data_IF_139622522250
#
_entry.id   IF_139622522250
#
_cell.length_a   1.000
_cell.length_b   1.000
_cell.length_c   1.000
_cell.angle_alpha   90.00
_cell.angle_beta   90.00
_cell.angle_gamma   90.00
#
_symmetry.space_group_name_H-M   'P 1'
#
loop_
_entity.id
_entity.type
_entity.pdbx_description
1 polymer ?
#
# COMPACT_ATOMS: atom_id res chain seq x y z
N UNK A 1 -49.79 -20.47 -25.44
CA UNK A 1 -50.64 -20.36 -24.40
C UNK A 1 -50.00 -19.11 -23.84
N UNK A 2 -50.68 -18.40 -23.11
CA UNK A 2 -50.46 -17.13 -21.67
C UNK A 2 -48.93 -16.73 -21.48
N UNK A 3 -48.94 -15.35 -22.14
CA UNK A 3 -49.28 -14.10 -21.42
C UNK A 3 -48.02 -14.20 -19.85
N UNK A 4 -47.23 -13.19 -20.33
CA UNK A 4 -46.12 -12.53 -18.60
C UNK A 4 -45.31 -11.58 -19.23
N UNK A 5 -45.47 -10.56 -18.92
CA UNK A 5 -45.89 -8.99 -18.27
C UNK A 5 -45.44 -9.01 -17.39
N UNK A 6 -44.22 -8.51 -17.57
CA UNK A 6 -43.25 -7.54 -16.28
C UNK A 6 -42.51 -6.32 -17.18
N UNK A 7 -43.76 -5.30 -16.48
CA UNK A 7 -43.00 -4.09 -16.04
C UNK A 7 -41.85 -3.52 -15.44
N UNK A 8 -40.71 -3.49 -15.89
CA UNK A 8 -39.86 -2.75 -15.10
C UNK A 8 -39.48 -1.12 -14.80
N UNK A 9 -40.15 -0.82 -13.60
CA UNK A 9 -40.34 0.69 -13.79
C UNK A 9 -38.60 1.24 -13.32
N UNK A 10 -38.11 1.98 -14.23
CA UNK A 10 -37.00 2.48 -14.49
C UNK A 10 -37.38 3.54 -13.57
N UNK A 11 -36.44 4.11 -12.19
CA UNK A 11 -36.06 5.20 -11.22
C UNK A 11 -35.00 5.75 -11.55
N UNK A 12 -35.19 6.47 -12.67
CA UNK A 12 -34.50 7.57 -13.02
C UNK A 12 -33.77 8.70 -11.78
N UNK A 13 -32.96 8.24 -10.79
CA UNK A 13 -32.18 9.43 -10.21
C UNK A 13 -31.55 10.28 -10.68
N UNK A 14 -32.17 11.39 -11.43
CA UNK A 14 -30.93 12.80 -11.60
C UNK A 14 -30.60 13.77 -10.70
N UNK A 15 -29.39 13.59 -9.36
CA UNK A 15 -29.13 14.60 -9.08
C UNK A 15 -28.26 15.83 -10.11
N UNK A 16 -29.15 16.44 -10.46
CA UNK A 16 -28.05 17.90 -11.39
C UNK A 16 -27.89 18.80 -10.02
N UNK A 17 -26.40 18.95 -10.44
CA UNK A 17 -25.41 19.90 -9.49
C UNK A 17 -25.33 20.94 -9.92
N UNK A 18 -25.87 22.24 -10.16
CA UNK A 18 -25.19 23.57 -10.93
C UNK A 18 -24.67 24.34 -9.57
N UNK A 19 -23.01 24.28 -9.63
CA UNK A 19 -21.80 25.23 -9.44
C UNK A 19 -21.65 26.27 -10.66
N UNK A 20 -22.38 27.27 -9.98
CA UNK A 20 -22.30 28.48 -10.74
C UNK A 20 -20.95 29.07 -10.14
N UNK A 21 -20.01 29.30 -11.11
CA UNK A 21 -18.33 29.47 -10.88
C UNK A 21 -18.58 31.03 -11.58
N UNK A 22 -18.67 31.86 -10.76
CA UNK A 22 -18.34 33.46 -11.32
C UNK A 22 -17.13 33.40 -11.32
N UNK A 23 -16.50 33.03 -12.43
CA UNK A 23 -15.07 33.85 -12.59
C UNK A 23 -15.45 35.07 -12.85
N UNK A 24 -14.73 36.27 -12.54
CA UNK A 24 -14.39 37.66 -13.18
C UNK A 24 -13.24 37.75 -12.96
N UNK A 25 -12.67 37.55 -14.29
CA UNK A 25 -11.57 37.93 -14.96
C UNK A 25 -11.89 39.64 -15.79
N UNK A 26 -11.23 40.13 -15.66
CA UNK A 26 -11.01 41.08 -17.33
C UNK A 26 -11.89 41.68 -18.41
N UNK A 27 -11.79 43.25 -17.68
CA UNK A 27 -11.79 44.15 -19.24
C UNK A 27 -12.34 44.95 -19.80
N UNK A 28 -12.80 45.86 -19.65
CA UNK A 28 -13.43 46.68 -21.40
C UNK A 28 -14.76 47.65 -21.08
N UNK A 29 -14.86 48.42 -21.27
CA UNK A 29 -15.70 49.02 -21.51
C UNK A 29 -16.95 49.12 -21.99
N UNK A 30 -18.01 50.23 -20.99
CA UNK A 30 -19.26 50.78 -22.28
C UNK A 30 -20.60 50.55 -21.34
N UNK A 31 -21.70 51.63 -20.89
CA UNK A 31 -22.44 52.20 -20.96
C UNK A 31 -23.59 51.05 -20.47
N UNK A 32 -24.69 52.26 -20.14
CA UNK A 32 -25.71 52.10 -20.00
C UNK A 32 -26.15 51.33 -18.17
N UNK A 33 -26.87 51.83 -17.21
CA UNK A 33 -27.92 53.20 -17.42
C UNK A 33 -28.11 53.51 -16.16
N UNK A 34 -28.32 55.12 -15.83
CA UNK A 34 -28.40 55.72 -15.14
C UNK A 34 -30.03 55.69 -14.02
N UNK A 35 -29.40 54.98 -13.29
CA UNK A 35 -30.76 54.17 -12.51
C UNK A 35 -30.28 53.71 -11.03
N UNK A 36 -28.50 53.66 -10.50
CA UNK A 36 -27.99 52.69 -9.67
C UNK A 36 -27.60 54.14 -8.40
N UNK A 37 -28.29 55.02 -8.41
CA UNK A 37 -28.12 56.01 -7.55
C UNK A 37 -29.08 56.26 -6.59
N UNK A 38 -29.90 55.48 -6.02
CA UNK A 38 -30.32 55.78 -4.71
C UNK A 38 -30.65 54.59 -4.65
N UNK A 39 -30.00 53.48 -3.55
CA UNK A 39 -30.24 52.75 -2.88
C UNK A 39 -29.92 53.96 -1.45
N UNK A 40 -30.48 53.65 -0.10
CA UNK A 40 -30.03 53.65 1.04
C UNK A 40 -28.41 53.44 1.53
N UNK A 41 -28.17 54.33 1.73
CA UNK A 41 -26.50 53.62 2.39
C UNK A 41 -26.86 52.83 3.37
N UNK A 42 -26.35 51.90 4.32
CA UNK A 42 -25.99 50.87 4.93
C UNK A 42 -26.82 51.70 6.23
N UNK A 43 -27.28 51.64 6.95
CA UNK A 43 -28.02 52.51 8.46
C UNK A 43 -26.14 52.40 9.13
N UNK A 44 -25.85 52.94 9.75
CA UNK A 44 -24.24 52.50 10.41
C UNK A 44 -24.98 51.72 11.90
N UNK A 45 -24.28 51.05 12.12
CA UNK A 45 -24.71 50.26 13.20
C UNK A 45 -24.07 50.73 14.38
N UNK A 46 -24.42 50.66 15.76
CA UNK A 46 -23.65 50.99 16.69
C UNK A 46 -22.44 50.22 16.86
N UNK A 47 -21.02 51.11 16.25
CA UNK A 47 -20.01 49.79 16.90
C UNK A 47 -19.42 50.09 18.39
N UNK A 48 -20.16 48.97 18.69
CA UNK A 48 -19.85 49.20 20.32
C UNK A 48 -18.36 48.38 20.35
N UNK A 49 -17.52 49.49 20.33
CA UNK A 49 -15.82 48.98 20.13
C UNK A 49 -16.11 48.74 21.76
N UNK A 50 -16.61 48.74 22.68
CA UNK A 50 -16.13 48.21 24.36
C UNK A 50 -15.55 46.86 24.36
N UNK A 51 -16.18 46.23 23.20
CA UNK A 51 -16.42 44.38 23.51
C UNK A 51 -15.10 44.13 22.75
N UNK A 52 -14.08 43.20 23.87
CA UNK A 52 -12.91 42.72 22.94
C UNK A 52 -12.74 41.31 22.58
N UNK A 53 -12.73 42.01 20.96
CA UNK A 53 -12.63 41.00 19.62
C UNK A 53 -12.42 39.56 20.10
N UNK A 54 -12.98 38.70 19.65
CA UNK A 54 -13.07 37.38 20.08
C UNK A 54 -11.72 37.02 19.43
N UNK A 55 -10.47 36.40 20.67
CA UNK A 55 -9.12 35.93 19.93
C UNK A 55 -9.51 34.05 19.93
N UNK A 56 -9.29 33.65 18.95
CA UNK A 56 -8.64 32.29 18.68
C UNK A 56 -7.29 32.04 19.22
N UNK A 57 -7.60 30.81 20.13
CA UNK A 57 -6.34 30.58 20.52
C UNK A 57 -5.38 29.94 19.38
N UNK A 58 -4.42 30.43 18.81
CA UNK A 58 -3.68 29.55 17.41
C UNK A 58 -2.78 28.78 17.62
N UNK A 59 -3.68 27.25 18.08
CA UNK A 59 -3.22 26.35 19.12
C UNK A 59 -2.66 25.51 17.38
N UNK A 60 -1.55 25.15 17.11
CA UNK A 60 -0.92 24.65 15.94
C UNK A 60 -0.93 23.30 16.29
N UNK A 61 -1.72 22.62 14.92
CA UNK A 61 -2.32 21.56 15.49
C UNK A 61 -1.12 20.28 15.58
N UNK A 62 -0.97 19.31 16.23
CA UNK A 62 -0.36 18.04 16.63
C UNK A 62 0.37 18.01 15.38
N UNK A 63 2.06 17.52 15.68
CA UNK A 63 2.15 17.04 14.28
C UNK A 63 1.74 15.64 13.94
N UNK A 64 1.72 15.00 12.31
CA UNK A 64 1.51 14.27 12.05
C UNK A 64 2.08 12.85 12.48
N UNK A 65 1.14 11.83 12.61
CA UNK A 65 1.92 10.62 13.45
C UNK A 65 3.01 9.67 12.52
N UNK A 66 3.71 9.59 12.60
CA UNK A 66 4.79 8.54 11.81
C UNK A 66 4.15 7.34 11.89
N UNK A 67 4.56 7.16 10.62
CA UNK A 67 3.53 5.81 9.53
C UNK A 67 4.71 4.37 10.34
N UNK A 68 5.99 4.67 10.05
CA UNK A 68 6.28 3.46 10.76
C UNK A 68 6.21 3.22 12.27
N UNK A 69 5.85 4.00 12.91
CA UNK A 69 5.08 3.52 14.76
C UNK A 69 3.97 2.86 14.93
N UNK A 70 3.05 2.66 13.44
CA UNK A 70 2.06 2.01 13.12
C UNK A 70 1.97 0.81 12.69
N UNK A 71 3.34 -0.20 12.45
CA UNK A 71 3.78 -0.64 11.62
C UNK A 71 4.68 -1.96 12.66
N UNK A 72 5.29 -0.82 13.14
CA UNK A 72 6.75 -1.43 14.09
C UNK A 72 6.09 -2.70 15.53
N UNK A 73 4.82 -2.88 15.64
CA UNK A 73 4.63 -3.70 16.69
C UNK A 73 2.82 -3.99 16.42
N UNK A 74 2.90 -5.54 17.33
CA UNK A 74 1.43 -6.27 17.19
C UNK A 74 0.24 -5.09 17.62
N UNK A 75 0.36 -4.49 18.56
CA UNK A 75 -0.27 -3.91 19.46
C UNK A 75 -0.54 -2.35 18.91
N UNK A 76 0.15 -1.69 17.96
CA UNK A 76 -0.57 -0.41 17.05
C UNK A 76 -0.71 -0.68 15.57
N UNK A 77 -0.34 -2.32 14.86
CA UNK A 77 -0.30 -2.84 14.02
C UNK A 77 -1.64 -3.32 13.73
N UNK A 78 -3.14 -2.96 13.67
CA UNK A 78 -4.12 -3.60 13.59
C UNK A 78 -4.90 -3.75 12.22
N UNK A 79 -4.67 -3.83 11.28
CA UNK A 79 -5.13 -3.60 9.98
C UNK A 79 -5.10 -5.73 9.40
N UNK A 80 -5.88 -6.31 9.03
CA UNK A 80 -5.77 -7.51 9.12
C UNK A 80 -4.42 -7.62 7.24
N UNK A 81 -3.83 -8.95 8.66
CA UNK A 81 -2.91 -9.93 7.56
C UNK A 81 -3.02 -10.94 6.38
N UNK A 82 -3.44 -10.27 5.54
CA UNK A 82 -3.77 -11.41 4.60
C UNK A 82 -3.25 -10.88 2.93
N UNK A 83 -3.52 -12.59 1.78
CA UNK A 83 -2.04 -12.38 0.93
C UNK A 83 -2.43 -10.66 0.19
N UNK A 84 -3.87 -10.50 0.43
CA UNK A 84 -4.38 -9.17 -0.95
C UNK A 84 -4.16 -8.20 -0.65
N UNK A 85 -3.71 -7.96 1.16
CA UNK A 85 -2.85 -6.86 1.74
C UNK A 85 -1.48 -6.49 1.29
N UNK A 86 -0.61 -7.31 1.12
CA UNK A 86 0.77 -7.32 0.43
C UNK A 86 0.93 -7.64 -1.17
N UNK A 87 0.38 -8.34 -1.66
CA UNK A 87 0.05 -8.51 -3.07
C UNK A 87 -1.32 -8.25 -3.45
N UNK A 88 -1.59 -7.63 -3.71
CA UNK A 88 -3.17 -7.11 -4.73
C UNK A 88 -2.80 -7.53 -5.86
N UNK A 89 -4.53 -7.77 -6.47
CA UNK A 89 -4.35 -7.93 -7.79
C UNK A 89 -3.72 -9.15 -8.23
N UNK A 90 -4.28 -9.24 -9.90
CA UNK A 90 -3.32 -10.13 -10.32
C UNK A 90 -1.71 -9.80 -11.58
N UNK A 91 -1.38 -9.09 -11.38
CA UNK A 91 -0.15 -8.08 -12.21
C UNK A 91 0.31 -7.38 -11.04
N UNK A 92 1.52 -7.07 -10.75
CA UNK A 92 2.60 -5.72 -10.86
C UNK A 92 2.79 -4.86 -11.79
N UNK A 93 2.66 -3.49 -11.19
CA UNK A 93 2.97 -2.81 -12.84
C UNK A 93 4.90 -1.53 -11.70
N UNK A 94 5.47 -1.98 -12.23
CA UNK A 94 6.70 -1.33 -11.75
C UNK A 94 7.52 -0.29 -12.83
N UNK A 95 6.93 0.95 -13.10
CA UNK A 95 7.65 1.65 -14.48
C UNK A 95 6.76 0.70 -15.76
N UNK A 96 7.40 0.61 -16.50
CA UNK A 96 6.94 -0.08 -17.86
C UNK A 96 7.00 -1.30 -17.89
N UNK A 97 7.72 -2.43 -16.64
CA UNK A 97 7.64 -3.58 -16.48
C UNK A 97 6.50 -4.01 -15.88
N UNK A 98 5.53 -5.00 -16.26
CA UNK A 98 4.51 -5.86 -15.90
C UNK A 98 5.30 -7.49 -15.70
N UNK A 99 4.77 -7.73 -14.19
CA UNK A 99 4.79 -8.74 -13.54
C UNK A 99 3.61 -9.65 -13.76
N UNK A 100 3.52 -10.97 -13.74
CA UNK A 100 1.78 -11.49 -13.89
C UNK A 100 2.35 -12.13 -12.24
N UNK A 101 1.11 -12.13 -11.75
CA UNK A 101 1.40 -12.86 -10.15
C UNK A 101 1.05 -14.13 -10.26
N UNK A 102 1.44 -15.13 -9.77
CA UNK A 102 1.34 -16.69 -9.96
C UNK A 102 0.69 -17.21 -8.86
N UNK A 103 1.00 -18.07 -8.02
CA UNK A 103 0.94 -18.75 -6.88
C UNK A 103 0.88 -17.66 -5.34
N UNK A 104 0.00 -17.98 -4.88
CA UNK A 104 -0.27 -17.28 -3.04
C UNK A 104 -0.51 -18.20 -1.87
N UNK A 105 0.79 -17.68 -1.14
CA UNK A 105 0.08 -18.72 0.32
C UNK A 105 0.19 -17.52 1.32
N UNK A 106 -0.64 -18.27 2.06
CA UNK A 106 -0.28 -17.98 3.82
C UNK A 106 -0.59 -19.13 4.87
N UNK A 107 0.58 -18.74 5.74
CA UNK A 107 0.79 -20.33 6.79
C UNK A 107 0.81 -19.23 8.25
N UNK A 108 0.39 -19.75 8.68
CA UNK A 108 0.79 -19.35 10.73
C UNK A 108 2.41 -20.63 10.83
N UNK A 109 2.39 -21.45 10.34
CA UNK A 109 3.69 -22.00 10.09
C UNK A 109 4.67 -21.67 9.04
N UNK A 110 5.53 -20.95 9.60
CA UNK A 110 6.39 -19.96 8.89
C UNK A 110 7.12 -20.48 8.08
N UNK A 111 8.24 -21.90 9.28
CA UNK A 111 8.49 -22.99 8.43
C UNK A 111 8.67 -23.54 6.90
N UNK A 112 7.04 -23.78 6.88
CA UNK A 112 6.73 -24.64 5.49
C UNK A 112 7.44 -23.91 4.21
N UNK A 113 7.11 -22.29 3.74
CA UNK A 113 7.64 -21.72 3.27
C UNK A 113 9.24 -21.71 3.23
N UNK A 114 10.05 -22.38 3.32
CA UNK A 114 11.48 -22.07 3.95
C UNK A 114 12.93 -23.02 3.18
N UNK A 115 13.86 -23.27 2.79
CA UNK A 115 14.37 -23.63 2.79
C UNK A 115 15.80 -23.57 3.19
N UNK A 116 16.63 -24.60 3.70
CA UNK A 116 17.73 -24.72 4.60
C UNK A 116 17.00 -23.99 6.56
N UNK A 117 18.29 -23.25 6.37
CA UNK A 117 17.97 -22.97 8.12
C UNK A 117 17.01 -21.45 8.33
N UNK A 118 16.40 -20.95 7.15
CA UNK A 118 15.51 -19.72 7.20
C UNK A 118 14.18 -20.64 8.55
N UNK A 119 13.72 -21.46 7.92
CA UNK A 119 12.61 -22.10 8.89
C UNK A 119 12.97 -21.94 10.56
N UNK A 120 13.72 -22.40 10.61
CA UNK A 120 14.59 -22.52 12.43
C UNK A 120 14.40 -21.04 12.56
N UNK A 121 14.98 -19.81 11.95
CA UNK A 121 15.40 -18.78 12.47
C UNK A 121 14.19 -18.37 12.18
N UNK A 122 13.25 -18.21 11.83
CA UNK A 122 12.10 -17.90 11.55
C UNK A 122 11.23 -18.22 12.67
N UNK A 123 11.21 -19.41 12.96
CA UNK A 123 10.50 -20.31 14.34
C UNK A 123 10.90 -19.60 15.71
N UNK A 124 12.09 -19.52 15.56
CA UNK A 124 13.08 -18.86 16.84
C UNK A 124 12.64 -17.60 17.11
N UNK A 125 12.80 -16.76 15.89
CA UNK A 125 12.06 -15.80 16.42
C UNK A 125 11.06 -15.11 16.51
N UNK A 126 10.18 -16.10 16.36
CA UNK A 126 8.75 -15.81 16.74
C UNK A 126 7.60 -15.62 15.95
N UNK A 127 7.81 -15.95 14.72
CA UNK A 127 7.55 -15.45 13.16
C UNK A 127 5.57 -16.15 13.52
N UNK A 128 4.81 -15.09 12.96
CA UNK A 128 3.22 -15.61 13.58
C UNK A 128 2.70 -16.00 12.06
N UNK A 129 3.48 -15.47 11.35
CA UNK A 129 2.81 -15.81 9.66
C UNK A 129 3.19 -15.37 8.69
N UNK A 130 3.61 -16.36 7.79
CA UNK A 130 4.81 -16.06 6.30
C UNK A 130 3.43 -16.18 5.16
N UNK A 131 3.25 -14.73 4.74
CA UNK A 131 2.94 -14.67 3.05
C UNK A 131 3.90 -14.90 1.92
N UNK A 132 3.13 -15.25 0.87
CA UNK A 132 4.06 -15.38 -0.29
C UNK A 132 3.25 -15.52 -1.42
N UNK A 133 4.26 -14.70 -2.45
CA UNK A 133 3.33 -14.48 -4.17
C UNK A 133 4.47 -14.79 -4.60
N UNK A 134 4.41 -15.47 -5.82
CA UNK A 134 5.38 -15.30 -6.80
C UNK A 134 4.80 -14.64 -7.91
N UNK A 135 6.23 -13.64 -8.19
CA UNK A 135 5.80 -13.25 -9.80
C UNK A 135 6.81 -13.60 -10.91
N UNK A 136 6.15 -13.86 -12.19
CA UNK A 136 7.30 -14.00 -13.30
C UNK A 136 6.94 -12.74 -14.30
N UNK A 137 8.14 -12.78 -14.90
CA UNK A 137 8.79 -11.95 -16.21
C UNK A 137 10.17 -12.10 -17.23
N UNK A 138 9.39 -12.57 -18.37
CA UNK A 138 10.80 -12.67 -19.38
C UNK A 138 11.33 -13.52 -18.64
N UNK A 139 11.12 -15.40 -18.72
CA UNK A 139 11.66 -16.04 -18.33
C UNK A 139 12.28 -16.29 -16.81
N UNK A 140 12.39 -15.46 -16.04
CA UNK A 140 12.43 -15.33 -14.79
C UNK A 140 11.56 -15.42 -13.72
N UNK A 141 11.18 -16.18 -12.61
CA UNK A 141 10.35 -16.50 -11.11
C UNK A 141 10.83 -15.07 -10.33
N UNK A 142 10.43 -14.89 -9.52
CA UNK A 142 10.66 -14.52 -8.02
C UNK A 142 9.78 -14.54 -7.18
N UNK A 143 9.96 -15.42 -5.79
CA UNK A 143 9.16 -15.89 -4.56
C UNK A 143 9.29 -14.32 -4.02
N UNK A 144 8.51 -13.91 -3.23
CA UNK A 144 8.15 -12.80 -2.64
C UNK A 144 7.83 -13.61 -0.81
N UNK A 145 8.68 -13.22 0.25
CA UNK A 145 7.91 -13.75 1.41
C UNK A 145 7.94 -12.51 2.26
N UNK A 146 7.01 -12.26 3.20
CA UNK A 146 6.53 -11.08 4.11
C UNK A 146 6.43 -12.47 5.46
N UNK A 147 7.46 -12.21 6.64
CA UNK A 147 7.62 -12.92 7.54
C UNK A 147 6.91 -11.54 8.57
N UNK A 148 5.58 -12.02 9.61
CA UNK A 148 5.36 -11.25 10.29
C UNK A 148 5.65 -11.64 11.46
N UNK A 149 5.90 -10.35 12.60
CA UNK A 149 6.61 -10.98 14.20
C UNK A 149 6.32 -9.72 14.90
N UNK A 150 6.09 -10.40 16.34
CA UNK A 150 5.09 -9.06 17.19
C UNK A 150 6.33 -7.86 17.17
N UNK A 151 7.55 -7.65 17.21
CA UNK A 151 7.42 -6.38 17.05
C UNK A 151 9.43 -6.07 15.72
N UNK A 152 9.38 -5.10 15.81
CA UNK A 152 10.50 -4.58 14.59
C UNK A 152 11.84 -5.32 15.06
N UNK A 153 12.12 -5.54 16.66
CA UNK A 153 13.45 -5.66 16.87
C UNK A 153 13.56 -7.28 16.68
N UNK A 154 12.39 -8.31 16.80
CA UNK A 154 12.31 -9.35 16.27
C UNK A 154 12.17 -10.11 14.61
N UNK A 155 11.73 -9.03 13.59
CA UNK A 155 11.74 -8.85 12.21
C UNK A 155 13.51 -8.46 11.86
N UNK A 156 14.21 -7.62 12.83
CA UNK A 156 15.43 -7.35 12.38
C UNK A 156 16.35 -8.57 12.70
N UNK A 157 16.00 -9.08 14.14
CA UNK A 157 16.99 -10.01 14.50
C UNK A 157 16.72 -11.48 13.42
N UNK A 158 15.54 -11.44 13.30
CA UNK A 158 15.37 -12.58 11.85
C UNK A 158 16.03 -12.44 10.38
N UNK A 159 16.48 -11.25 10.08
CA UNK A 159 17.10 -10.88 8.56
C UNK A 159 18.27 -10.95 9.33
N UNK A 160 18.79 -10.99 10.08
CA UNK A 160 20.39 -10.53 10.75
C UNK A 160 20.99 -11.86 10.96
N UNK A 161 20.09 -12.93 11.38
CA UNK A 161 20.16 -14.12 11.64
C UNK A 161 20.08 -15.32 10.92
N UNK A 162 19.26 -14.66 9.33
CA UNK A 162 18.83 -15.60 8.26
C UNK A 162 19.99 -15.97 7.52
N UNK A 163 19.58 -17.37 7.22
CA UNK A 163 20.60 -18.49 6.44
C UNK A 163 19.77 -19.52 5.43
N UNK A 164 19.69 -19.45 4.31
CA UNK A 164 18.98 -20.40 3.82
C UNK A 164 18.34 -19.52 2.87
N UNK A 165 17.06 -19.66 2.22
CA UNK A 165 16.10 -18.48 2.23
C UNK A 165 14.30 -19.62 1.71
N UNK A 166 14.14 -18.65 0.86
CA UNK A 166 12.07 -18.73 0.63
C UNK A 166 12.69 -20.06 -0.19
N UNK A 167 11.90 -21.28 0.19
CA UNK A 167 11.37 -22.30 -0.55
C UNK A 167 10.57 -21.49 -1.83
N UNK A 168 11.17 -21.91 -3.04
CA UNK A 168 10.35 -21.05 -4.28
C UNK A 168 8.76 -21.85 -4.07
N UNK A 169 7.64 -20.60 -4.99
CA UNK A 169 5.99 -21.52 -5.09
C UNK A 169 5.83 -21.46 -6.01
N UNK A 170 5.48 -22.55 -6.44
CA UNK A 170 5.09 -22.57 -7.48
C UNK A 170 3.60 -22.65 -8.15
N UNK A 171 2.70 -22.77 -8.98
CA UNK A 171 1.32 -22.50 -9.49
C UNK A 171 1.38 -21.07 -9.55
N UNK A 172 0.00 -20.93 -10.54
CA UNK A 172 -0.33 -19.47 -10.97
C UNK A 172 0.47 -19.63 -12.59
N UNK A 173 0.42 -20.36 -13.15
CA UNK A 173 1.19 -20.46 -14.40
C UNK A 173 2.96 -20.58 -14.48
N UNK A 174 3.36 -20.60 -13.03
CA UNK A 174 4.96 -20.65 -12.45
C UNK A 174 5.50 -21.92 -11.97
N UNK A 175 6.24 -22.16 -13.22
CA UNK A 175 6.81 -23.91 -12.99
C UNK A 175 7.52 -24.01 -11.68
N UNK A 176 8.11 -24.80 -11.03
CA UNK A 176 9.09 -24.92 -10.11
C UNK A 176 10.62 -24.39 -10.68
N UNK A 177 10.87 -23.56 -9.98
CA UNK A 177 12.13 -22.87 -9.86
C UNK A 177 13.41 -22.97 -8.84
N UNK A 178 14.60 -22.81 -8.56
CA UNK A 178 15.45 -22.39 -7.78
C UNK A 178 15.16 -23.56 -6.50
N UNK A 179 15.65 -24.64 -6.81
CA UNK A 179 15.48 -26.48 -6.21
C UNK A 179 16.85 -26.92 -7.00
N UNK A 180 17.06 -28.04 -6.61
CA UNK A 180 17.96 -28.90 -7.24
C UNK A 180 19.20 -28.26 -6.68
N UNK A 181 19.61 -27.41 -6.26
CA UNK A 181 21.35 -27.04 -6.17
C UNK A 181 21.39 -25.58 -7.44
N UNK A 182 20.54 -25.41 -7.95
CA UNK A 182 20.83 -23.95 -8.74
C UNK A 182 21.07 -22.90 -8.13
N UNK A 183 21.95 -21.94 -8.69
CA UNK A 183 22.69 -20.47 -8.06
C UNK A 183 20.83 -19.84 -8.92
N UNK A 184 20.88 -18.89 -7.28
CA UNK A 184 19.69 -18.16 -7.25
C UNK A 184 19.82 -16.90 -6.53
N UNK A 185 19.58 -15.74 -6.89
CA UNK A 185 19.77 -14.82 -6.09
C UNK A 185 18.15 -14.86 -5.22
N UNK A 186 19.07 -14.18 -3.87
CA UNK A 186 18.30 -14.31 -2.38
C UNK A 186 18.11 -13.10 -1.91
N UNK A 187 17.32 -12.57 -1.16
CA UNK A 187 17.83 -11.20 -0.56
C UNK A 187 17.03 -11.18 0.37
N UNK A 188 17.58 -10.30 1.21
CA UNK A 188 16.12 -10.47 3.54
C UNK A 188 16.55 -9.14 3.29
N UNK A 189 15.46 -8.17 4.27
CA UNK A 189 15.65 -7.02 4.55
C UNK A 189 14.13 -7.23 5.30
N UNK A 190 14.15 -5.77 6.32
CA UNK A 190 13.38 -5.86 7.03
C UNK A 190 13.01 -4.28 7.24
N UNK A 191 11.52 -4.03 8.10
CA UNK A 191 11.04 -2.99 7.94
C UNK A 191 9.62 -3.10 8.60
N UNK A 192 9.69 -2.12 10.10
CA UNK A 192 8.57 -2.19 11.05
C UNK A 192 8.69 -4.00 11.73
N UNK A 193 7.91 -4.57 12.09
CA UNK A 193 7.34 -5.91 12.30
C UNK A 193 7.58 -7.20 11.40
N UNK A 194 8.18 -6.03 10.13
CA UNK A 194 7.51 -7.19 9.19
C UNK A 194 9.87 -7.93 8.42
N UNK A 195 9.67 -8.78 8.40
CA UNK A 195 10.90 -9.32 7.64
C UNK A 195 10.41 -9.61 6.24
N UNK A 196 11.41 -9.11 5.23
CA UNK A 196 10.67 -9.82 3.94
C UNK A 196 12.11 -10.34 3.04
N UNK A 197 11.84 -11.64 2.12
CA UNK A 197 12.78 -12.10 1.54
C UNK A 197 12.22 -12.49 -0.07
N UNK A 198 13.06 -12.67 -0.75
CA UNK A 198 12.96 -12.92 -2.01
C UNK A 198 13.98 -14.05 -2.85
N UNK A 199 13.52 -14.63 -3.38
CA UNK A 199 13.86 -15.91 -3.97
C UNK A 199 14.10 -15.74 -5.39
N UNK A 200 15.01 -15.79 -6.25
CA UNK A 200 14.77 -15.43 -7.66
C UNK A 200 15.79 -15.97 -8.63
N UNK A 201 15.32 -16.06 -9.56
CA UNK A 201 15.88 -17.05 -10.82
C UNK A 201 14.99 -17.72 -12.25
N UNK A 202 16.17 -18.10 -12.78
CA UNK A 202 15.48 -18.82 -13.92
C UNK A 202 14.17 -19.73 -14.11
N UNK A 203 13.17 -19.67 -15.17
CA UNK A 203 12.55 -20.78 -15.03
C UNK A 203 12.80 -22.10 -15.66
N UNK A 204 13.60 -22.11 -16.73
CA UNK A 204 14.58 -23.33 -17.32
C UNK A 204 15.13 -23.55 -16.42
N UNK A 205 15.66 -23.22 -15.64
CA UNK A 205 16.73 -24.07 -14.16
C UNK A 205 17.96 -23.59 -14.32
N UNK A 206 18.67 -22.80 -15.69
CA UNK A 206 19.67 -21.70 -15.43
C UNK A 206 20.33 -21.30 -14.43
N UNK A 207 21.58 -21.12 -13.95
CA UNK A 207 22.29 -20.57 -12.96
C UNK A 207 22.20 -19.67 -13.10
N UNK A 208 21.74 -18.61 -12.23
CA UNK A 208 22.05 -17.17 -11.58
C UNK A 208 23.10 -16.39 -11.48
N UNK A 209 23.81 -15.78 -12.28
CA UNK A 209 25.41 -15.00 -12.21
C UNK A 209 25.38 -13.40 -12.28
N UNK A 210 26.23 -13.04 -11.88
CA UNK A 210 26.62 -11.59 -11.71
C UNK A 210 26.27 -10.68 -13.35
N UNK A 211 26.04 -11.22 -14.11
CA UNK A 211 25.75 -10.63 -15.47
C UNK A 211 24.25 -10.57 -16.17
N UNK A 212 23.55 -11.48 -14.84
CA UNK A 212 22.15 -11.44 -15.47
C UNK A 212 21.12 -10.51 -14.88
N UNK A 213 21.26 -9.36 -15.37
CA UNK A 213 21.41 -8.37 -15.32
C UNK A 213 19.39 -8.02 -15.18
N UNK A 214 18.98 -8.96 -15.80
CA UNK A 214 16.60 -8.89 -15.91
C UNK A 214 16.91 -9.00 -14.66
N UNK A 215 17.57 -10.61 -13.67
CA UNK A 215 17.15 -11.36 -12.70
C UNK A 215 17.32 -10.27 -11.34
N UNK A 216 18.51 -9.26 -11.24
CA UNK A 216 18.40 -8.36 -10.71
C UNK A 216 17.48 -7.01 -10.55
N UNK A 217 16.92 -6.86 -11.74
CA UNK A 217 15.64 -5.61 -12.12
C UNK A 217 14.44 -6.25 -11.82
N UNK A 218 14.13 -7.40 -12.15
CA UNK A 218 13.17 -8.21 -11.72
C UNK A 218 12.62 -8.26 -9.80
N UNK A 219 14.07 -8.80 -9.69
CA UNK A 219 13.94 -8.86 -8.17
C UNK A 219 14.19 -7.37 -7.39
N UNK A 220 14.46 -6.36 -7.66
CA UNK A 220 14.60 -5.29 -7.02
C UNK A 220 13.42 -4.66 -7.22
N UNK A 221 12.74 -4.71 -8.37
CA UNK A 221 11.29 -3.87 -8.78
C UNK A 221 10.32 -4.69 -7.46
N UNK A 222 10.63 -6.27 -7.28
CA UNK A 222 9.32 -6.78 -6.41
C UNK A 222 9.78 -6.52 -4.59
N UNK A 223 11.56 -6.41 -4.12
CA UNK A 223 11.81 -5.56 -2.96
C UNK A 223 11.32 -5.03 -2.72
N UNK A 224 11.17 -3.52 -3.92
CA UNK A 224 10.90 -1.93 -3.52
C UNK A 224 9.07 -1.86 -3.25
N UNK A 225 8.32 -2.84 -4.46
CA UNK A 225 6.95 -2.62 -4.48
C UNK A 225 6.87 -3.26 -2.81
N UNK A 226 7.65 -4.59 -1.87
CA UNK A 226 7.27 -5.17 -0.99
C UNK A 226 7.59 -4.06 0.03
N UNK A 227 8.50 -3.52 0.28
CA UNK A 227 8.89 -2.62 1.12
C UNK A 227 7.67 -0.89 1.06
N UNK A 228 7.11 -0.50 0.05
CA UNK A 228 6.05 0.20 -0.31
C UNK A 228 4.44 -0.31 -0.12
N UNK A 229 4.60 -1.83 0.08
CA UNK A 229 3.58 -2.65 0.60
C UNK A 229 3.28 -1.86 2.26
N UNK A 230 4.25 -2.44 2.63
CA UNK A 230 4.56 -2.53 4.10
C UNK A 230 4.21 -0.93 4.67
N UNK A 231 5.13 -0.18 4.19
CA UNK A 231 4.92 1.65 4.49
C UNK A 231 3.78 2.20 4.03
N UNK A 232 3.37 1.78 3.24
CA UNK A 232 1.80 2.13 2.66
C UNK A 232 0.82 1.72 3.58
N UNK A 233 0.70 0.48 4.64
CA UNK A 233 0.11 0.04 5.68
C UNK A 233 0.27 0.84 6.67
N UNK A 234 1.68 1.10 7.25
CA UNK A 234 1.95 2.39 8.42
C UNK A 234 1.28 3.84 7.47
N UNK A 235 1.08 4.10 6.81
CA UNK A 235 0.51 5.26 6.08
C UNK A 235 -1.18 5.38 6.52
N UNK A 236 -1.28 4.12 6.15
CA UNK A 236 -2.73 4.07 6.15
C UNK A 236 -3.65 4.04 7.45
N UNK A 237 -2.80 3.68 8.80
CA UNK A 237 -2.96 3.27 9.55
C UNK A 237 -2.94 4.94 10.60
N UNK A 238 -1.77 5.52 10.58
CA UNK A 238 -1.40 7.30 10.76
C UNK A 238 -2.11 7.98 10.41
N UNK A 239 -3.13 7.84 9.11
CA UNK A 239 -3.66 8.96 8.31
C UNK A 239 -5.66 8.76 9.46
N UNK A 240 -5.77 7.28 9.57
CA UNK A 240 -6.71 6.79 10.24
C UNK A 240 -6.81 7.40 11.79
N UNK A 241 -6.04 7.19 12.73
CA UNK A 241 -5.17 8.13 14.00
C UNK A 241 -5.48 9.54 13.73
N UNK A 242 -4.83 10.01 12.66
CA UNK A 242 -4.68 11.51 12.41
C UNK A 242 -6.83 12.07 12.32
N UNK A 243 -7.34 11.20 11.80
CA UNK A 243 -8.54 11.45 11.56
C UNK A 243 -9.48 11.34 12.46
N UNK A 244 -9.32 10.61 13.56
CA UNK A 244 -9.89 10.15 14.52
C UNK A 244 -8.78 10.07 16.46
N UNK A 245 -8.58 11.68 16.73
CA UNK A 245 -7.88 12.08 17.50
C UNK A 245 -8.51 11.62 19.21
N UNK A 246 -10.01 11.01 18.99
CA UNK A 246 -10.46 10.52 20.37
C UNK A 246 -10.88 8.98 20.26
N UNK A 247 -10.53 7.98 18.97
CA UNK A 247 -10.45 6.46 19.18
C UNK A 247 -12.32 6.53 18.91
#
# INVERSE_FOLDING_TARGET
>A
MMIGGGALATVAIGAIVTTAVVTSNGGGTGKADKKASQLPAPADLPEDTSAPAPSFSSVAPPPPPNPKDYISSAEKDKAPVTVDGFFPGKKLTMGDRVHLKGATSSSAKCATGTQGALGSVLTNNGCKQLIRATYRKDGVAVTVGVAVFDTEARAKKAVDQSSGGLASLSGGGVATFCRGGTVCLRTSNSYGRYAYFTIGGFLDGKRVTTADENVYAVNKDLTNFTFRQIHRRGQLQASQAAADPNG
#
